data_IF_969708753317
#
_entry.id   IF_969708753317
#
_cell.length_a   1.000
_cell.length_b   1.000
_cell.length_c   1.000
_cell.angle_alpha   90.00
_cell.angle_beta   90.00
_cell.angle_gamma   90.00
#
_symmetry.space_group_name_H-M   'P 1'
#
loop_
_entity.id
_entity.type
_entity.pdbx_description
1 polymer ?
#
# COMPACT_ATOMS: atom_id res chain seq x y z
N UNK A 1 -12.45 -19.81 -11.68
CA UNK A 1 -12.85 -18.17 -11.80
C UNK A 1 -14.21 -18.54 -11.74
N UNK A 2 -14.51 -17.64 -10.26
CA UNK A 2 -16.54 -17.26 -10.12
C UNK A 2 -16.42 -16.05 -11.28
N UNK A 3 -17.72 -15.88 -11.31
CA UNK A 3 -18.54 -14.99 -12.10
C UNK A 3 -18.28 -13.81 -11.64
N UNK A 4 -18.02 -13.59 -10.16
CA UNK A 4 -18.06 -12.38 -9.31
C UNK A 4 -15.93 -11.88 -9.86
N UNK A 5 -15.49 -12.55 -9.86
CA UNK A 5 -13.92 -11.97 -10.59
C UNK A 5 -14.07 -11.65 -11.48
N UNK A 6 -14.65 -12.35 -12.96
CA UNK A 6 -15.12 -12.10 -14.19
C UNK A 6 -15.74 -10.68 -14.28
N UNK A 7 -16.79 -10.54 -13.64
CA UNK A 7 -17.48 -9.40 -13.70
C UNK A 7 -16.69 -8.51 -13.29
N UNK A 8 -15.63 -8.49 -11.95
CA UNK A 8 -15.11 -7.31 -11.43
C UNK A 8 -14.18 -7.12 -12.43
N UNK A 9 -12.96 -8.24 -13.29
CA UNK A 9 -11.85 -7.69 -13.75
C UNK A 9 -12.12 -7.20 -14.99
N UNK A 10 -13.86 -7.67 -15.56
CA UNK A 10 -14.18 -7.20 -17.04
C UNK A 10 -14.50 -5.17 -16.36
N UNK A 11 -15.43 -5.20 -15.68
CA UNK A 11 -15.96 -3.64 -14.98
C UNK A 11 -14.15 -2.89 -14.87
N UNK A 12 -13.16 -3.33 -13.98
CA UNK A 12 -11.92 -2.76 -13.73
C UNK A 12 -11.06 -2.68 -15.17
N UNK A 13 -11.49 -2.95 -16.25
CA UNK A 13 -10.79 -2.87 -17.36
C UNK A 13 -11.12 -1.61 -17.39
N UNK A 14 -11.60 -1.05 -17.16
CA UNK A 14 -12.22 0.86 -17.71
C UNK A 14 -11.62 1.32 -16.35
N UNK A 15 -10.56 2.20 -16.91
CA UNK A 15 -9.97 3.36 -16.05
C UNK A 15 -10.72 3.80 -15.02
N UNK A 16 -11.86 4.46 -15.56
CA UNK A 16 -13.13 5.39 -15.19
C UNK A 16 -13.87 4.59 -13.88
N UNK A 17 -13.53 3.17 -14.20
CA UNK A 17 -14.22 2.38 -13.22
C UNK A 17 -13.03 1.94 -12.11
N UNK A 18 -11.93 2.17 -12.21
CA UNK A 18 -11.46 1.97 -11.14
C UNK A 18 -10.76 2.98 -10.39
N UNK A 19 -11.01 4.00 -10.88
CA UNK A 19 -11.47 5.52 -10.54
C UNK A 19 -12.12 5.61 -9.08
N UNK A 20 -12.95 5.29 -9.71
CA UNK A 20 -14.54 5.50 -9.09
C UNK A 20 -14.54 4.55 -8.19
N UNK A 21 -14.19 3.04 -8.34
CA UNK A 21 -13.76 2.19 -6.83
C UNK A 21 -12.97 2.38 -5.85
N UNK A 22 -11.79 3.37 -6.12
CA UNK A 22 -10.69 3.81 -5.21
C UNK A 22 -10.83 4.89 -4.50
N UNK A 23 -12.08 5.91 -5.22
CA UNK A 23 -12.36 7.23 -4.85
C UNK A 23 -14.11 7.30 -5.03
N UNK A 24 -14.84 6.81 -4.14
CA UNK A 24 -16.23 6.96 -4.98
C UNK A 24 -16.42 7.89 -4.78
N UNK A 25 -17.91 8.90 -5.35
CA UNK A 25 -18.39 10.04 -5.79
C UNK A 25 -19.25 10.15 -3.86
N UNK A 26 -19.59 9.63 -3.36
CA UNK A 26 -19.93 8.76 -2.35
C UNK A 26 -18.86 9.65 -0.84
N UNK A 27 -18.05 9.20 -1.01
CA UNK A 27 -17.15 8.76 -0.12
C UNK A 27 -16.43 10.71 0.10
N UNK A 28 -16.63 11.31 0.56
CA UNK A 28 -16.55 12.65 0.65
C UNK A 28 -15.10 12.98 1.47
N UNK A 29 -14.98 11.99 2.31
CA UNK A 29 -13.60 11.97 3.03
C UNK A 29 -12.50 11.40 2.90
N UNK A 30 -12.30 10.81 1.66
CA UNK A 30 -11.90 10.19 0.53
C UNK A 30 -10.90 9.21 1.20
N UNK A 31 -11.58 8.19 2.20
CA UNK A 31 -11.03 7.22 3.38
C UNK A 31 -10.22 5.94 2.43
N UNK A 32 -11.01 5.93 1.27
CA UNK A 32 -9.90 4.95 0.70
C UNK A 32 -8.50 5.12 0.04
N UNK A 33 -8.66 6.69 -0.41
CA UNK A 33 -7.57 7.18 -0.82
C UNK A 33 -6.49 7.68 -0.41
N UNK A 34 -6.98 7.98 0.92
CA UNK A 34 -6.05 8.14 2.33
C UNK A 34 -5.59 7.00 3.13
N UNK A 35 -5.83 5.76 3.25
CA UNK A 35 -5.65 4.50 3.51
C UNK A 35 -4.72 3.86 2.81
N UNK A 36 -4.55 4.12 0.64
CA UNK A 36 -4.14 3.58 0.19
C UNK A 36 -2.43 4.57 0.12
N UNK A 37 -2.93 5.89 0.16
CA UNK A 37 -1.64 6.59 0.57
C UNK A 37 -0.97 6.46 2.15
N UNK A 38 -1.61 6.63 2.57
CA UNK A 38 -0.63 5.72 3.74
C UNK A 38 -0.35 4.50 4.11
N UNK A 39 -0.84 3.44 2.88
CA UNK A 39 -0.05 2.38 3.08
C UNK A 39 1.18 2.14 1.94
N UNK A 40 1.13 3.16 1.50
CA UNK A 40 2.55 3.37 0.44
C UNK A 40 3.35 4.93 1.09
N UNK A 41 3.08 5.64 1.78
CA UNK A 41 3.82 6.61 1.57
C UNK A 41 4.05 6.87 3.34
N UNK A 42 5.08 7.34 3.90
CA UNK A 42 5.72 7.72 5.44
C UNK A 42 5.47 9.48 5.60
N UNK A 43 4.20 9.66 5.73
CA UNK A 43 4.27 11.31 5.83
C UNK A 43 3.58 11.61 6.81
N UNK A 44 4.81 11.88 8.10
CA UNK A 44 4.42 12.32 9.85
C UNK A 44 4.10 13.80 10.13
N UNK A 45 4.76 14.55 8.95
CA UNK A 45 4.18 16.38 8.71
C UNK A 45 2.87 16.46 8.04
N UNK A 46 2.46 15.48 7.28
CA UNK A 46 1.60 15.98 6.13
C UNK A 46 0.20 14.88 6.13
N UNK A 47 -0.56 16.13 6.61
CA UNK A 47 -2.17 15.81 6.42
C UNK A 47 -3.05 16.04 4.96
N UNK A 48 -3.30 15.31 4.33
CA UNK A 48 -4.27 14.61 2.90
C UNK A 48 -5.25 16.05 3.84
N UNK A 49 -5.81 16.98 3.27
CA UNK A 49 -6.77 17.94 2.95
C UNK A 49 -7.75 17.17 2.63
N UNK A 50 -7.60 17.18 1.20
CA UNK A 50 -8.25 16.85 -0.15
C UNK A 50 -7.90 15.61 -1.49
N UNK A 51 -8.28 15.10 -2.33
CA UNK A 51 -8.02 14.42 -3.29
C UNK A 51 -8.46 15.13 -4.85
N UNK A 52 -7.71 15.71 -5.20
CA UNK A 52 -8.16 16.67 -6.18
C UNK A 52 -8.50 16.02 -7.89
N UNK A 53 -7.35 14.91 -8.11
CA UNK A 53 -7.66 14.36 -9.54
C UNK A 53 -6.77 13.29 -9.20
N UNK A 54 -7.75 12.37 -9.97
CA UNK A 54 -7.16 11.03 -9.87
C UNK A 54 -6.78 10.38 -11.33
N UNK A 55 -5.85 9.98 -11.92
CA UNK A 55 -5.24 9.10 -13.16
C UNK A 55 -5.09 7.85 -13.05
N UNK A 56 -5.27 7.05 -14.10
CA UNK A 56 -4.85 5.46 -14.21
C UNK A 56 -4.07 5.95 -15.33
N UNK A 57 -3.00 5.83 -14.99
CA UNK A 57 -1.62 5.88 -15.81
C UNK A 57 -1.89 4.69 -17.29
N UNK A 58 -1.30 3.66 -15.92
CA UNK A 58 -1.08 1.90 -16.46
C UNK A 58 -1.95 1.74 -15.74
N UNK A 59 -2.66 -0.15 -16.68
CA UNK A 59 -3.12 -1.01 -16.15
C UNK A 59 -3.11 -1.94 -16.71
N UNK A 60 -2.93 -2.91 -15.84
CA UNK A 60 -2.28 -4.52 -16.45
C UNK A 60 -3.29 -5.81 -15.72
N UNK A 61 -4.26 -6.75 -16.02
CA UNK A 61 -4.92 -7.45 -15.73
C UNK A 61 -4.07 -8.79 -15.92
N UNK A 62 -3.90 -9.47 -14.86
CA UNK A 62 -4.19 -10.95 -14.59
C UNK A 62 -2.32 -11.10 -14.75
N UNK A 63 -1.84 -10.56 -13.59
CA UNK A 63 -0.42 -10.26 -13.61
C UNK A 63 0.54 -11.83 -12.73
N UNK A 64 1.06 -12.54 -13.28
CA UNK A 64 1.69 -13.68 -12.95
C UNK A 64 2.98 -13.43 -12.28
N UNK A 65 2.89 -13.00 -11.19
CA UNK A 65 4.24 -12.83 -10.21
C UNK A 65 5.21 -14.40 -9.45
N UNK A 66 6.06 -14.27 -9.89
CA UNK A 66 7.02 -15.66 -9.83
C UNK A 66 8.10 -15.46 -8.66
N UNK A 67 7.26 -15.09 -7.32
CA UNK A 67 8.34 -15.44 -6.38
C UNK A 67 9.10 -16.73 -6.18
N UNK A 68 10.56 -15.96 -5.58
CA UNK A 68 11.62 -17.12 -5.51
C UNK A 68 12.05 -17.25 -4.17
N UNK A 69 11.66 -18.33 -3.59
CA UNK A 69 12.41 -18.38 -2.26
C UNK A 69 14.12 -18.75 -2.10
N UNK A 70 14.35 -17.88 -1.47
CA UNK A 70 16.15 -18.20 -1.19
C UNK A 70 16.42 -18.74 0.10
N UNK A 71 16.61 -20.03 0.27
CA UNK A 71 16.69 -20.89 1.28
C UNK A 71 17.97 -21.19 1.62
N UNK A 72 18.71 -20.56 2.19
CA UNK A 72 20.44 -20.73 3.14
C UNK A 72 20.87 -21.52 3.96
N UNK A 73 21.10 -22.72 3.62
CA UNK A 73 21.67 -23.78 4.51
C UNK A 73 22.99 -23.96 4.96
N UNK A 74 23.46 -23.75 6.11
CA UNK A 74 24.98 -24.36 6.16
C UNK A 74 24.46 -25.78 7.16
N UNK A 75 25.00 -26.72 6.56
CA UNK A 75 25.36 -28.15 7.02
C UNK A 75 26.86 -28.10 7.88
N UNK A 76 27.09 -28.70 8.74
CA UNK A 76 28.18 -28.91 9.95
C UNK A 76 28.89 -30.18 10.07
N UNK A 77 29.35 -30.66 9.58
CA UNK A 77 29.59 -32.07 10.53
C UNK A 77 31.37 -31.83 11.06
N UNK A 78 30.99 -32.23 12.42
CA UNK A 78 32.49 -32.48 12.97
C UNK A 78 32.72 -33.88 13.07
N UNK A 79 33.89 -34.10 12.35
CA UNK A 79 34.72 -35.44 12.87
C UNK A 79 35.66 -35.49 14.26
N UNK A 80 35.73 -36.82 14.89
CA UNK A 80 36.94 -36.82 15.80
C UNK A 80 38.05 -36.23 15.87
N UNK A 81 38.65 -36.98 14.24
CA UNK A 81 39.76 -36.08 14.20
C UNK A 81 39.48 -34.24 14.21
N UNK A 82 40.84 -33.30 13.83
CA UNK A 82 40.96 -32.31 14.01
C UNK A 82 40.36 -31.66 12.72
N UNK A 83 39.38 -31.94 12.19
CA UNK A 83 38.96 -31.51 10.70
C UNK A 83 37.56 -31.35 10.96
N UNK A 84 37.16 -30.04 10.33
CA UNK A 84 35.82 -29.83 10.36
C UNK A 84 35.67 -29.50 8.61
N UNK A 85 34.23 -30.02 8.10
CA UNK A 85 33.40 -29.90 6.61
C UNK A 85 32.19 -28.98 7.04
N UNK A 86 32.29 -27.66 6.78
CA UNK A 86 31.17 -27.44 6.34
C UNK A 86 30.56 -27.05 4.66
N UNK A 87 29.37 -27.50 4.73
CA UNK A 87 28.61 -27.25 3.63
C UNK A 87 28.00 -26.34 3.74
N UNK A 88 27.71 -25.12 2.66
CA UNK A 88 27.22 -24.04 2.46
C UNK A 88 26.22 -24.51 1.20
N UNK A 89 24.79 -24.46 1.33
CA UNK A 89 23.88 -24.19 0.00
C UNK A 89 22.97 -23.22 0.20
N UNK A 90 22.87 -22.81 -0.98
CA UNK A 90 22.09 -21.49 -1.46
C UNK A 90 20.99 -22.10 -2.31
N UNK A 91 19.30 -22.57 -2.25
CA UNK A 91 18.71 -23.05 -3.21
C UNK A 91 17.43 -22.14 -3.07
N UNK A 92 17.22 -21.97 -4.49
CA UNK A 92 16.63 -21.26 -5.23
C UNK A 92 15.08 -21.97 -5.11
N UNK A 93 14.14 -22.18 -4.20
CA UNK A 93 13.27 -22.84 -4.68
C UNK A 93 12.04 -21.31 -5.24
N UNK A 94 11.63 -22.14 -6.64
CA UNK A 94 10.33 -21.35 -7.11
C UNK A 94 8.45 -21.52 -6.19
N UNK A 95 8.38 -20.88 -5.71
CA UNK A 95 6.96 -20.77 -5.21
C UNK A 95 6.22 -21.19 -6.56
N UNK A 96 4.94 -21.62 -6.24
CA UNK A 96 3.09 -21.27 -6.98
C UNK A 96 3.50 -19.93 -7.27
N UNK A 97 3.11 -19.27 -8.82
CA UNK A 97 2.76 -18.20 -9.14
C UNK A 97 1.48 -17.63 -8.39
N UNK A 98 1.93 -16.80 -8.15
CA UNK A 98 1.02 -15.76 -6.87
C UNK A 98 0.61 -15.00 -8.35
N UNK A 99 -0.87 -15.08 -8.46
CA UNK A 99 -1.54 -13.82 -9.46
C UNK A 99 -2.30 -12.89 -8.65
N UNK A 100 -1.89 -11.37 -9.55
CA UNK A 100 -2.63 -10.12 -8.91
C UNK A 100 -4.01 -10.12 -10.07
N UNK A 101 -4.86 -9.87 -9.79
CA UNK A 101 -5.66 -9.76 -10.64
C UNK A 101 -5.90 -8.81 -11.73
N UNK A 102 -5.51 -7.56 -11.04
CA UNK A 102 -4.93 -6.27 -11.31
C UNK A 102 -3.98 -5.84 -10.79
N UNK A 103 -2.90 -5.20 -11.98
CA UNK A 103 -1.73 -4.00 -11.33
C UNK A 103 -2.27 -2.59 -12.03
N UNK A 104 -2.37 -0.98 -11.30
CA UNK A 104 -2.23 -0.02 -11.98
C UNK A 104 -1.47 1.05 -11.42
N UNK A 105 -0.80 2.18 -11.98
CA UNK A 105 -0.30 2.73 -11.33
C UNK A 105 -1.08 4.44 -11.87
N UNK A 106 -1.27 4.53 -10.66
CA UNK A 106 -2.12 5.66 -10.49
C UNK A 106 -1.38 7.44 -10.45
N UNK A 107 -1.52 8.17 -10.92
CA UNK A 107 -1.28 9.27 -10.65
C UNK A 107 -2.19 9.92 -10.13
N UNK A 108 -1.87 10.71 -8.94
CA UNK A 108 -3.11 11.29 -7.92
C UNK A 108 -2.28 12.91 -7.24
N UNK A 109 -3.37 14.09 -7.71
CA UNK A 109 -2.96 14.98 -6.80
C UNK A 109 -3.93 15.17 -5.59
N UNK A 110 -2.72 15.05 -4.38
CA UNK A 110 -3.44 15.32 -3.30
C UNK A 110 -3.39 17.05 -2.85
N UNK A 111 -4.42 17.41 -2.33
CA UNK A 111 -4.11 19.13 -1.11
C UNK A 111 -3.74 18.16 -0.34
N UNK A 112 -2.43 18.68 0.25
CA UNK A 112 -1.49 18.52 1.43
C UNK A 112 -1.53 19.93 2.32
N UNK A 113 -2.18 19.59 3.62
CA UNK A 113 -1.16 20.66 4.48
C UNK A 113 -0.16 20.04 5.01
N UNK A 114 1.22 20.93 5.43
CA UNK A 114 2.20 20.73 5.92
C UNK A 114 2.07 21.39 7.26
N UNK A 115 2.24 20.49 8.13
CA UNK A 115 2.20 20.96 9.13
C UNK A 115 3.92 20.92 10.06
N UNK A 116 5.03 21.61 9.44
CA UNK A 116 6.17 21.94 9.06
C UNK A 116 6.66 22.07 10.91
N UNK A 117 5.06 22.63 11.61
CA UNK A 117 5.76 22.86 13.31
C UNK A 117 5.15 22.10 14.55
N UNK A 118 5.17 20.73 14.05
CA UNK A 118 4.85 19.71 15.15
C UNK A 118 5.24 19.67 15.92
N UNK A 119 6.19 20.39 16.65
CA UNK A 119 7.25 20.39 17.85
C UNK A 119 6.45 19.60 19.02
N UNK A 120 6.42 18.57 18.59
CA UNK A 120 5.92 17.95 20.31
C UNK A 120 6.52 18.06 21.16
N UNK A 121 7.38 18.06 21.82
CA UNK A 121 8.35 18.85 23.13
C UNK A 121 9.87 19.36 22.47
N UNK A 122 9.48 20.72 22.95
CA UNK A 122 11.51 21.30 23.17
C UNK A 122 11.66 21.37 24.65
N UNK A 123 12.55 20.17 24.84
CA UNK A 123 13.13 20.01 26.30
C UNK A 123 14.11 20.78 26.05
N UNK A 124 14.40 22.44 26.25
CA UNK A 124 15.23 23.29 27.06
C UNK A 124 15.70 23.19 27.98
N UNK A 125 16.89 22.78 28.36
CA UNK A 125 18.06 22.46 29.30
C UNK A 125 19.20 23.48 29.11
N UNK A 126 19.07 24.98 29.38
CA UNK A 126 20.32 25.68 29.07
C UNK A 126 20.34 26.51 27.97
N UNK A 127 19.22 27.16 27.41
CA UNK A 127 19.29 27.34 26.23
C UNK A 127 19.01 29.09 26.52
N UNK A 128 20.36 29.64 26.88
CA UNK A 128 20.49 31.09 27.24
C UNK A 128 20.34 32.21 25.79
N UNK A 129 20.13 31.61 24.45
CA UNK A 129 19.62 31.86 23.09
C UNK A 129 18.25 32.28 22.98
N UNK A 130 17.47 34.03 22.71
CA UNK A 130 16.81 34.07 22.54
C UNK A 130 16.06 32.98 20.63
N UNK A 131 15.32 32.17 20.77
CA UNK A 131 15.02 31.57 19.72
C UNK A 131 13.60 32.22 19.26
N UNK A 132 13.61 33.37 18.26
CA UNK A 132 12.57 33.76 18.10
C UNK A 132 11.74 32.75 16.82
N UNK A 133 10.34 32.17 17.14
CA UNK A 133 9.77 31.49 16.23
C UNK A 133 8.64 32.69 15.39
N UNK A 134 8.87 32.25 14.45
CA UNK A 134 8.34 33.17 13.09
C UNK A 134 7.09 32.52 13.22
N UNK A 135 5.59 33.24 13.12
CA UNK A 135 4.32 32.52 13.02
C UNK A 135 4.29 31.78 12.02
N UNK A 136 3.56 30.61 12.01
CA UNK A 136 3.61 29.70 10.68
C UNK A 136 2.27 30.74 9.66
N UNK A 137 2.86 30.76 8.33
CA UNK A 137 1.43 31.25 7.31
C UNK A 137 0.54 30.63 7.86
N UNK A 138 -0.69 30.87 7.35
CA UNK A 138 -2.00 30.13 7.17
C UNK A 138 -2.11 29.27 6.05
N UNK A 139 -2.97 27.97 6.37
CA UNK A 139 -2.70 27.02 5.27
C UNK A 139 -3.74 27.93 4.39
N UNK A 140 -3.57 27.96 2.83
CA UNK A 140 -3.83 28.74 1.42
C UNK A 140 -4.57 27.02 0.41
N UNK A 141 -5.18 26.58 0.73
CA UNK A 141 -5.66 25.50 -0.51
C UNK A 141 -6.17 25.62 -1.94
N UNK A 142 -5.25 27.32 -2.25
CA UNK A 142 -5.68 27.61 -3.69
C UNK A 142 -3.44 27.88 -3.64
N UNK A 143 -3.07 27.61 -2.80
CA UNK A 143 -1.67 27.57 -3.13
C UNK A 143 -1.19 26.61 -3.65
N UNK A 144 -0.53 26.73 -5.11
CA UNK A 144 -0.55 25.38 -5.49
C UNK A 144 1.12 24.68 -4.85
N UNK A 145 1.88 25.21 -4.12
CA UNK A 145 3.09 24.14 -3.40
C UNK A 145 2.36 23.78 -2.47
N UNK A 146 0.79 23.33 -2.26
CA UNK A 146 0.05 22.94 -1.31
C UNK A 146 -0.70 21.27 -2.29
N UNK A 147 -0.44 21.59 -3.60
CA UNK A 147 -1.11 20.40 -4.72
C UNK A 147 0.36 19.51 -5.04
N UNK A 148 0.68 18.15 -3.97
CA UNK A 148 1.26 17.70 -4.40
C UNK A 148 0.80 16.08 -4.96
N UNK A 149 1.77 16.15 -6.22
CA UNK A 149 1.12 14.94 -7.09
C UNK A 149 1.83 13.97 -7.02
N UNK A 150 1.53 12.88 -6.43
CA UNK A 150 2.20 11.48 -6.62
C UNK A 150 1.63 10.50 -6.99
N UNK A 151 2.77 9.67 -7.73
CA UNK A 151 2.45 8.70 -8.45
C UNK A 151 2.48 7.15 -7.97
N UNK A 152 1.22 6.55 -7.74
CA UNK A 152 0.99 5.38 -6.62
C UNK A 152 0.23 4.00 -7.34
N UNK A 153 1.14 3.01 -7.42
CA UNK A 153 0.86 1.54 -7.74
C UNK A 153 -0.13 1.24 -7.10
N UNK A 154 -0.83 0.43 -7.53
CA UNK A 154 -2.12 -0.16 -6.56
C UNK A 154 -2.01 -1.99 -7.22
N UNK A 155 -1.85 -3.03 -6.32
CA UNK A 155 -2.24 -3.90 -6.74
C UNK A 155 -3.08 -5.20 -6.18
N UNK A 156 -4.27 -5.22 -7.11
CA UNK A 156 -6.09 -5.74 -6.27
C UNK A 156 -5.55 -6.99 -6.41
N UNK A 157 -6.35 -7.46 -5.64
CA UNK A 157 -6.87 -9.27 -5.68
C UNK A 157 -8.15 -9.15 -5.02
N UNK A 158 -8.62 -9.66 -6.49
CA UNK A 158 -10.38 -10.17 -6.61
C UNK A 158 -10.75 -11.17 -5.40
N UNK A 159 -11.34 -11.55 -4.85
CA UNK A 159 -11.88 -12.94 -4.35
C UNK A 159 -13.49 -12.61 -3.90
N UNK A 160 -13.66 -13.90 -4.26
CA UNK A 160 -15.12 -14.38 -4.02
C UNK A 160 -16.13 -14.61 -2.71
N UNK A 161 -14.77 -14.99 -2.00
CA UNK A 161 -15.09 -15.68 -0.62
C UNK A 161 -14.18 -14.56 0.55
N UNK A 162 -15.17 -14.09 1.57
CA UNK A 162 -13.68 -13.37 2.43
C UNK A 162 -13.31 -14.83 3.71
N UNK A 163 -11.89 -15.28 3.21
CA UNK A 163 -10.83 -15.71 3.90
C UNK A 163 -9.92 -14.47 4.04
N UNK A 164 -10.26 -14.51 5.79
CA UNK A 164 -9.29 -13.25 6.04
C UNK A 164 -8.04 -13.73 6.24
N UNK A 165 -7.32 -14.40 6.29
CA UNK A 165 -6.38 -15.07 6.35
C UNK A 165 -5.70 -15.34 5.37
N UNK A 166 -6.27 -15.92 4.40
CA UNK A 166 -5.55 -16.17 3.20
C UNK A 166 -5.98 -14.94 2.11
N UNK A 167 -6.64 -13.89 2.59
CA UNK A 167 -6.31 -12.50 1.74
C UNK A 167 -5.10 -11.95 2.30
N UNK A 168 -4.92 -11.82 3.64
CA UNK A 168 -3.95 -10.96 4.53
C UNK A 168 -2.03 -11.51 3.76
N UNK A 169 -2.30 -12.57 3.95
CA UNK A 169 -1.19 -13.70 3.25
C UNK A 169 -1.11 -13.09 2.18
N UNK A 170 -1.78 -13.56 1.03
CA UNK A 170 -1.64 -13.42 -0.53
C UNK A 170 -1.53 -11.48 -0.77
N UNK A 171 -1.71 -10.59 0.50
CA UNK A 171 -1.69 -9.24 -0.12
C UNK A 171 -0.27 -8.88 0.29
N UNK A 172 0.06 -9.74 1.38
CA UNK A 172 1.42 -9.12 1.97
C UNK A 172 2.12 -9.88 1.39
N UNK A 173 2.57 -11.07 0.28
CA UNK A 173 3.11 -11.87 -0.29
C UNK A 173 3.15 -10.87 -1.36
N UNK A 174 1.98 -10.61 -2.23
CA UNK A 174 1.91 -9.59 -3.41
C UNK A 174 3.20 -8.53 -3.35
N UNK A 175 2.87 -7.71 -1.92
CA UNK A 175 3.51 -6.56 -1.79
C UNK A 175 4.72 -7.14 -1.47
N UNK A 176 5.27 -7.94 -0.80
CA UNK A 176 6.79 -8.30 -0.87
C UNK A 176 7.67 -8.96 -2.04
N UNK A 177 6.63 -9.13 -3.44
CA UNK A 177 7.28 -9.53 -4.61
C UNK A 177 7.20 -8.69 -5.62
N UNK A 178 6.28 -7.25 -5.20
CA UNK A 178 6.24 -6.48 -6.06
C UNK A 178 7.78 -5.37 -5.49
N UNK A 179 7.56 -5.39 -4.26
CA UNK A 179 8.81 -4.46 -3.65
C UNK A 179 10.37 -4.96 -3.88
N UNK A 180 10.14 -6.29 -4.43
CA UNK A 180 11.55 -6.92 -5.02
C UNK A 180 11.96 -6.50 -6.64
N UNK A 181 10.69 -6.68 -6.97
CA UNK A 181 10.69 -6.72 -8.36
C UNK A 181 10.36 -5.16 -9.48
N UNK A 182 9.69 -4.33 -8.43
CA UNK A 182 9.79 -3.10 -9.08
C UNK A 182 11.05 -1.98 -8.60
N UNK A 183 11.86 -1.53 -9.21
CA UNK A 183 12.84 -0.37 -8.86
C UNK A 183 12.27 0.82 -7.82
N UNK A 184 12.73 0.90 -6.99
CA UNK A 184 12.48 1.75 -5.96
C UNK A 184 12.60 2.84 -6.69
N UNK A 185 11.16 4.04 -6.83
CA UNK A 185 11.12 5.34 -7.38
C UNK A 185 11.37 6.23 -6.65
N UNK A 186 12.34 7.02 -6.13
CA UNK A 186 12.61 8.20 -5.24
C UNK A 186 11.95 9.17 -5.52
N UNK A 187 10.78 9.43 -4.85
CA UNK A 187 9.85 10.76 -5.61
C UNK A 187 10.07 11.55 -4.15
N UNK A 188 11.15 12.70 -5.23
CA UNK A 188 11.35 13.72 -3.97
C UNK A 188 10.05 14.92 -3.83
N UNK A 189 9.50 14.51 -3.30
CA UNK A 189 8.25 15.72 -2.65
C UNK A 189 8.33 15.62 -1.02
N UNK A 190 8.68 16.72 -0.48
CA UNK A 190 8.91 17.06 1.03
C UNK A 190 8.79 16.25 2.38
N UNK A 191 9.52 15.84 2.33
CA UNK A 191 10.03 15.12 3.76
C UNK A 191 9.04 13.85 3.72
N UNK A 192 8.83 13.82 2.09
CA UNK A 192 7.69 12.16 2.58
C UNK A 192 8.49 11.03 1.78
N UNK A 193 8.31 9.96 2.23
CA UNK A 193 9.52 8.63 2.07
C UNK A 193 8.23 7.26 1.66
N UNK A 194 8.68 7.18 0.46
CA UNK A 194 7.73 6.23 0.18
C UNK A 194 8.00 5.31 0.54
N UNK A 195 7.59 4.38 1.43
CA UNK A 195 7.75 3.00 1.97
C UNK A 195 7.48 1.48 1.03
N UNK A 196 6.60 1.90 0.15
CA UNK A 196 6.45 0.74 -0.58
C UNK A 196 5.91 1.33 -2.19
N UNK A 197 6.04 0.44 -3.29
CA UNK A 197 5.92 0.86 -4.55
C UNK A 197 4.30 -0.05 -5.09
N UNK A 198 3.85 -0.82 -4.35
CA UNK A 198 2.22 -0.40 -4.57
C UNK A 198 1.67 -0.77 -3.25
N UNK A 199 0.54 -0.55 -3.04
CA UNK A 199 -0.32 -0.79 -2.19
C UNK A 199 -1.18 -1.70 -2.49
N UNK A 200 -1.48 -2.99 -1.51
CA UNK A 200 -1.93 -4.02 -1.68
C UNK A 200 -3.69 -3.74 -1.80
N UNK A 201 -4.45 -3.82 -2.40
CA UNK A 201 -6.17 -4.11 -2.49
C UNK A 201 -6.80 -4.73 -2.44
N UNK A 202 -7.39 -5.83 -1.52
CA UNK A 202 -8.61 -6.72 -1.84
C UNK A 202 -10.05 -6.21 -1.71
N UNK A 203 -10.52 -6.88 -2.99
CA UNK A 203 -11.82 -6.45 -3.48
C UNK A 203 -12.63 -7.97 -2.71
N UNK A 204 -13.52 -8.06 -1.91
CA UNK A 204 -14.54 -8.79 -1.64
C UNK A 204 -16.28 -8.34 -2.23
N UNK A 205 -16.80 -9.46 -2.41
CA UNK A 205 -18.61 -9.07 -3.03
C UNK A 205 -18.88 -8.08 -2.03
N UNK A 206 -19.50 -7.45 -1.53
CA UNK A 206 -20.56 -6.98 -0.68
C UNK A 206 -21.44 -8.18 0.13
N UNK A 207 -22.14 -8.79 -0.91
CA UNK A 207 -22.69 -10.11 -0.14
C UNK A 207 -22.08 -11.28 0.65
N UNK A 208 -20.72 -11.15 0.30
CA UNK A 208 -20.67 -11.94 0.99
C UNK A 208 -20.02 -11.77 2.77
N UNK A 209 -20.03 -10.15 3.31
CA UNK A 209 -19.97 -9.88 4.56
C UNK A 209 -21.14 -10.88 5.50
N UNK A 210 -22.17 -10.77 4.67
CA UNK A 210 -23.52 -11.47 5.59
C UNK A 210 -23.15 -13.56 6.04
N UNK A 211 -22.19 -13.50 5.33
CA UNK A 211 -21.60 -15.10 5.77
C UNK A 211 -20.52 -14.94 6.71
N UNK A 212 -20.48 -13.50 7.11
CA UNK A 212 -18.85 -13.67 7.83
C UNK A 212 -19.64 -13.29 9.66
N UNK A 213 -18.86 -13.23 10.84
CA UNK A 213 -19.01 -12.51 11.89
C UNK A 213 -18.44 -11.10 11.78
N UNK A 214 -17.83 -10.98 11.14
CA UNK A 214 -17.59 -9.50 11.42
C UNK A 214 -18.10 -8.44 10.90
N UNK A 215 -17.97 -6.91 11.36
CA UNK A 215 -18.42 -6.05 10.48
C UNK A 215 -17.23 -5.55 8.99
N UNK A 216 -18.56 -4.97 8.11
CA UNK A 216 -17.58 -4.32 7.18
C UNK A 216 -16.28 -3.15 8.28
N UNK A 217 -17.38 -2.56 8.82
CA UNK A 217 -16.01 -1.20 9.90
C UNK A 217 -14.57 -2.28 10.46
N UNK A 218 -15.01 -3.41 10.88
CA UNK A 218 -13.75 -4.37 11.88
C UNK A 218 -13.36 -5.12 11.02
N UNK A 219 -13.44 -5.65 9.60
CA UNK A 219 -12.98 -5.84 8.21
C UNK A 219 -12.41 -5.04 7.62
N UNK A 220 -12.17 -3.62 7.47
CA UNK A 220 -11.31 -2.07 7.02
C UNK A 220 -10.58 -2.10 8.17
N UNK A 221 -10.73 -2.12 9.38
CA UNK A 221 -9.65 -1.59 10.45
C UNK A 221 -8.90 -2.97 10.58
N UNK A 222 -8.92 -4.05 10.28
CA UNK A 222 -8.35 -5.52 10.76
C UNK A 222 -7.18 -5.40 9.59
N UNK A 223 -7.57 -5.35 8.09
CA UNK A 223 -6.63 -4.60 6.69
C UNK A 223 -6.04 -4.09 6.81
N UNK A 224 -6.22 -2.44 7.39
CA UNK A 224 -5.74 -1.30 7.77
C UNK A 224 -3.91 -1.52 8.70
N UNK A 225 -4.51 -2.21 9.54
CA UNK A 225 -3.45 -2.63 10.70
C UNK A 225 -2.18 -3.39 9.96
N UNK A 226 -2.37 -4.01 8.51
CA UNK A 226 -1.79 -4.63 7.78
C UNK A 226 -0.82 -3.66 6.33
N UNK A 227 -1.44 -2.56 6.77
CA UNK A 227 -1.17 -1.61 5.19
C UNK A 227 -1.90 -2.11 4.06
N UNK A 228 -3.45 -3.10 4.02
CA UNK A 228 -3.70 -3.33 3.22
C UNK A 228 -5.05 -2.65 2.66
N UNK A 229 -5.83 -2.58 1.85
CA UNK A 229 -6.83 -1.94 1.74
C UNK A 229 -7.91 -2.50 1.34
N UNK A 230 -9.06 -2.77 1.90
CA UNK A 230 -10.57 -3.70 1.78
C UNK A 230 -11.36 -2.57 0.95
N UNK A 231 -11.88 -3.19 0.27
CA UNK A 231 -12.77 -2.88 -0.83
C UNK A 231 -14.28 -3.78 -0.91
N UNK A 232 -15.28 -3.84 -0.46
CA UNK A 232 -16.52 -4.15 -0.73
C UNK A 232 -17.41 -4.02 -2.14
N UNK A 233 -17.27 -4.13 -3.01
CA UNK A 233 -18.15 -3.87 -4.18
C UNK A 233 -19.27 -5.05 -4.51
N UNK A 234 -19.87 -4.10 -5.49
CA UNK A 234 -21.48 -4.96 -5.88
C UNK A 234 -21.18 -4.85 -7.50
N UNK A 235 -21.04 -5.62 -8.13
CA UNK A 235 -20.29 -6.14 -9.30
C UNK A 235 -21.35 -5.54 -10.44
#
# INVERSE_FOLDING_TARGET
MSLFVDQMLVALSDPRALAALLDPPADRAHARMRSLFAAMVDAPFADIHDVQEITVRQLELARPLFPSLVTNGTWTQSHPQPVRTDVRSDHVDPLQPLWIDLTADLSVTFLIEHDAARVESIRVHELATRIRLEPLARFDPRDPANQLRFELGVALLIRDEIDVAEALRAAKLAREVLRRAVPYREQAAADTTLSSPYAPVVVFPAAALAATRFTETQLRALFAAERVVTVFATP
#
